data_IF_714701259299
#
_entry.id   IF_714701259299
#
_cell.length_a   1.000
_cell.length_b   1.000
_cell.length_c   1.000
_cell.angle_alpha   90.00
_cell.angle_beta   90.00
_cell.angle_gamma   90.00
#
_symmetry.space_group_name_H-M   'P 1'
#
loop_
_entity.id
_entity.type
_entity.pdbx_description
1 polymer ?
#
# COMPACT_ATOMS: atom_id res chain seq x y z
N UNK A 1 15.73 40.41 -73.89
CA UNK A 1 16.17 39.22 -72.79
C UNK A 1 14.79 38.98 -71.73
N UNK A 2 14.55 38.13 -71.56
CA UNK A 2 13.19 38.25 -70.85
C UNK A 2 13.53 37.16 -69.39
N UNK A 3 13.02 37.54 -68.27
CA UNK A 3 12.91 36.88 -66.73
C UNK A 3 13.54 37.03 -66.06
N UNK A 4 13.82 38.34 -64.73
CA UNK A 4 14.22 38.33 -63.82
C UNK A 4 12.98 37.45 -62.92
N UNK A 5 12.98 35.99 -62.65
CA UNK A 5 11.90 35.38 -61.04
C UNK A 5 12.69 36.00 -60.08
N UNK A 6 11.62 36.80 -59.51
CA UNK A 6 11.87 37.47 -57.81
C UNK A 6 11.48 36.36 -57.37
N UNK A 7 12.43 35.46 -56.54
CA UNK A 7 12.41 34.41 -55.53
C UNK A 7 12.13 34.74 -54.09
N UNK A 8 10.87 35.71 -54.13
CA UNK A 8 10.54 36.35 -52.63
C UNK A 8 9.68 34.87 -51.86
N UNK A 9 10.25 34.33 -50.93
CA UNK A 9 9.32 33.64 -50.32
C UNK A 9 8.38 33.92 -49.74
N UNK A 10 7.44 33.54 -49.97
CA UNK A 10 5.64 34.15 -49.64
C UNK A 10 5.89 34.45 -47.88
N UNK A 11 5.30 35.06 -47.07
CA UNK A 11 5.44 35.44 -45.88
C UNK A 11 4.71 34.21 -45.40
N UNK A 12 5.30 33.81 -43.92
CA UNK A 12 4.50 32.75 -43.59
C UNK A 12 3.21 33.54 -42.74
N UNK A 13 2.16 33.03 -42.85
CA UNK A 13 1.21 33.12 -42.12
C UNK A 13 0.88 33.11 -40.57
N UNK A 14 0.24 34.65 -39.85
CA UNK A 14 0.69 34.29 -38.30
C UNK A 14 -0.62 33.62 -37.83
N UNK A 15 -0.56 32.54 -37.50
CA UNK A 15 -1.30 32.09 -37.19
C UNK A 15 -1.63 32.83 -34.96
N UNK A 16 -2.94 33.11 -35.00
CA UNK A 16 -3.29 34.23 -34.06
C UNK A 16 -3.94 32.98 -33.43
N UNK A 17 -3.12 32.54 -32.05
CA UNK A 17 -3.81 31.92 -30.45
C UNK A 17 -4.69 32.79 -29.65
N UNK A 18 -5.83 32.91 -29.89
CA UNK A 18 -7.07 33.74 -29.44
C UNK A 18 -7.07 32.63 -28.57
N UNK A 19 -7.23 32.82 -27.13
CA UNK A 19 -7.53 31.99 -26.32
C UNK A 19 -9.26 33.05 -26.09
N UNK A 20 -10.16 32.49 -26.42
CA UNK A 20 -11.43 32.60 -26.09
C UNK A 20 -11.86 31.92 -24.29
N UNK A 21 -12.52 33.26 -23.61
CA UNK A 21 -12.78 32.74 -22.28
C UNK A 21 -13.40 31.86 -22.35
N UNK A 22 -14.11 30.83 -23.33
CA UNK A 22 -14.91 29.54 -23.21
C UNK A 22 -13.81 28.56 -23.39
N UNK A 23 -12.73 28.85 -24.18
CA UNK A 23 -11.80 27.68 -23.92
C UNK A 23 -10.88 27.75 -22.75
N UNK A 24 -10.43 28.51 -22.11
CA UNK A 24 -9.75 28.82 -20.94
C UNK A 24 -10.65 28.17 -19.89
N UNK A 25 -11.80 28.24 -19.65
CA UNK A 25 -12.65 27.83 -18.40
C UNK A 25 -13.07 26.65 -19.02
N UNK A 26 -13.03 26.03 -20.21
CA UNK A 26 -12.96 24.36 -20.43
C UNK A 26 -11.75 23.85 -19.90
N UNK A 27 -10.44 24.03 -20.25
CA UNK A 27 -9.29 23.75 -19.82
C UNK A 27 -9.38 23.71 -18.27
N UNK A 28 -9.40 24.56 -17.23
CA UNK A 28 -9.96 24.98 -15.88
C UNK A 28 -10.53 23.94 -15.37
N UNK A 29 -11.90 23.60 -16.21
CA UNK A 29 -12.70 22.57 -15.53
C UNK A 29 -11.79 20.83 -15.84
N UNK A 30 -11.15 20.76 -16.96
CA UNK A 30 -10.60 19.48 -17.43
C UNK A 30 -9.67 19.67 -16.22
N UNK A 31 -8.32 20.52 -16.15
CA UNK A 31 -7.80 20.69 -14.86
C UNK A 31 -8.53 19.91 -13.84
N UNK A 32 -9.44 20.48 -13.26
CA UNK A 32 -9.86 20.39 -12.25
C UNK A 32 -10.35 18.90 -12.05
N UNK A 33 -10.95 18.33 -13.05
CA UNK A 33 -11.21 16.98 -13.12
C UNK A 33 -10.43 15.95 -13.08
N UNK A 34 -8.75 16.24 -13.34
CA UNK A 34 -7.92 15.48 -13.41
C UNK A 34 -7.31 15.59 -12.08
N UNK A 35 -7.60 16.47 -10.78
CA UNK A 35 -6.99 16.54 -9.89
C UNK A 35 -7.93 15.94 -8.75
N UNK A 36 -9.09 15.26 -9.35
CA UNK A 36 -9.78 14.37 -8.21
C UNK A 36 -9.54 12.74 -8.25
N UNK A 37 -8.20 12.26 -9.02
CA UNK A 37 -8.34 10.95 -8.77
C UNK A 37 -7.29 10.35 -8.01
N UNK A 38 -7.04 11.00 -6.67
CA UNK A 38 -5.51 10.99 -5.67
C UNK A 38 -6.34 10.82 -4.38
N UNK A 39 -7.56 10.13 -4.25
CA UNK A 39 -8.04 9.59 -2.79
C UNK A 39 -7.63 8.59 -2.87
N UNK A 40 -6.36 8.04 -2.25
CA UNK A 40 -5.88 7.11 -1.82
C UNK A 40 -6.68 6.32 -1.12
N UNK A 41 -7.45 5.35 -1.30
CA UNK A 41 -8.00 4.35 -0.02
C UNK A 41 -7.45 3.72 1.20
N UNK A 42 -7.13 4.84 1.87
CA UNK A 42 -6.49 4.04 2.82
C UNK A 42 -7.38 4.09 4.01
N UNK A 43 -8.06 2.31 3.38
CA UNK A 43 -8.67 1.99 4.60
C UNK A 43 -7.54 1.49 5.94
N UNK A 44 -7.66 1.51 6.87
CA UNK A 44 -6.65 1.54 7.69
C UNK A 44 -6.48 0.38 8.34
N UNK A 45 -5.53 -0.10 7.77
CA UNK A 45 -5.19 -1.39 8.48
C UNK A 45 -5.28 -1.47 10.02
N UNK A 46 -6.42 -1.63 11.18
CA UNK A 46 -6.20 -1.98 12.06
C UNK A 46 -5.70 -3.02 12.37
N UNK A 47 -4.27 -2.79 13.05
CA UNK A 47 -3.45 -3.82 13.74
C UNK A 47 -4.36 -4.11 15.15
N UNK A 48 -4.12 -5.22 15.61
CA UNK A 48 -4.58 -5.91 17.19
C UNK A 48 -3.86 -6.24 17.84
N UNK A 49 -3.29 -5.66 18.93
CA UNK A 49 -2.22 -6.59 19.84
C UNK A 49 -2.79 -7.91 20.38
N UNK A 50 -2.38 -8.69 19.92
CA UNK A 50 -2.60 -10.67 21.21
C UNK A 50 -1.37 -10.59 21.36
N UNK A 51 -1.87 -10.49 22.75
CA UNK A 51 -0.94 -11.08 23.84
C UNK A 51 -1.45 -12.60 24.00
N UNK A 52 -0.39 -13.60 24.81
CA UNK A 52 -0.91 -14.44 25.70
C UNK A 52 0.31 -14.96 26.63
N UNK A 53 -0.15 -16.57 26.90
CA UNK A 53 1.04 -17.42 27.71
C UNK A 53 1.30 -18.52 26.53
N UNK A 54 2.21 -19.31 26.50
CA UNK A 54 2.32 -20.50 26.18
C UNK A 54 2.85 -21.74 26.86
N UNK A 55 2.30 -22.45 26.76
CA UNK A 55 2.38 -23.65 27.93
C UNK A 55 2.46 -25.19 27.58
N UNK A 56 3.26 -26.08 27.63
CA UNK A 56 2.55 -27.53 27.48
C UNK A 56 2.03 -28.49 28.05
N UNK A 57 1.26 -29.15 28.02
CA UNK A 57 0.60 -30.29 29.06
C UNK A 57 0.29 -29.74 30.22
N UNK A 58 1.56 -29.64 30.84
CA UNK A 58 1.39 -30.17 32.44
C UNK A 58 1.63 -28.60 33.24
N UNK A 59 1.38 -27.69 31.85
CA UNK A 59 0.97 -25.96 32.42
C UNK A 59 2.40 -25.47 32.61
N UNK A 60 4.00 -26.00 31.98
CA UNK A 60 5.22 -25.41 32.20
C UNK A 60 5.31 -24.73 30.80
N UNK A 61 5.40 -23.33 31.07
CA UNK A 61 5.97 -22.57 30.52
C UNK A 61 6.95 -22.67 29.19
N UNK A 62 6.87 -22.40 28.02
CA UNK A 62 7.54 -22.64 26.88
C UNK A 62 7.82 -21.23 26.56
N UNK A 63 9.45 -21.62 26.62
CA UNK A 63 10.09 -20.13 26.32
C UNK A 63 11.00 -20.61 25.17
N UNK A 64 11.32 -19.39 24.00
CA UNK A 64 11.33 -19.77 22.53
C UNK A 64 10.48 -20.75 21.55
N UNK A 65 9.34 -20.84 22.38
CA UNK A 65 7.88 -20.88 21.34
C UNK A 65 7.83 -20.08 20.39
N UNK A 66 7.79 -19.95 18.91
CA UNK A 66 7.50 -19.19 18.17
C UNK A 66 6.14 -19.17 17.21
N UNK A 67 5.61 -17.99 17.44
CA UNK A 67 4.19 -17.05 16.86
C UNK A 67 4.23 -17.17 15.63
N UNK A 68 3.77 -17.54 14.98
CA UNK A 68 3.94 -16.70 13.26
C UNK A 68 2.59 -16.19 12.75
N UNK A 69 1.99 -15.23 12.30
CA UNK A 69 0.66 -15.25 11.76
C UNK A 69 0.89 -16.24 10.16
N UNK A 70 -0.44 -16.67 9.87
CA UNK A 70 -0.70 -17.10 9.13
C UNK A 70 0.05 -16.85 7.61
N UNK A 71 0.66 -17.23 6.78
CA UNK A 71 0.58 -16.45 5.30
C UNK A 71 1.50 -15.44 5.40
N UNK A 72 2.18 -14.99 6.76
CA UNK A 72 2.58 -13.83 6.81
C UNK A 72 4.21 -13.82 7.45
N UNK A 73 5.25 -12.79 7.42
CA UNK A 73 6.28 -13.31 7.90
C UNK A 73 6.23 -12.26 9.13
N UNK A 74 5.07 -12.31 9.61
CA UNK A 74 5.00 -11.63 10.65
C UNK A 74 4.88 -12.32 12.10
N UNK A 75 6.09 -12.28 13.08
CA UNK A 75 5.83 -13.41 14.13
C UNK A 75 6.61 -13.19 15.41
N UNK A 76 6.47 -13.17 15.80
CA UNK A 76 7.43 -13.13 17.89
C UNK A 76 7.70 -14.57 17.80
N UNK A 77 8.54 -14.46 19.74
CA UNK A 77 9.01 -15.68 20.35
C UNK A 77 8.80 -15.60 21.57
N UNK A 78 8.00 -16.23 22.47
CA UNK A 78 7.99 -16.25 24.08
C UNK A 78 9.01 -15.93 24.36
N UNK A 79 9.12 -15.26 25.59
CA UNK A 79 10.29 -14.83 26.66
C UNK A 79 10.16 -16.17 27.74
N UNK A 80 10.97 -15.78 28.82
CA UNK A 80 11.30 -16.68 29.83
C UNK A 80 10.34 -17.55 30.58
N UNK A 81 9.49 -16.43 30.26
CA UNK A 81 7.97 -17.01 31.07
C UNK A 81 6.94 -17.62 29.98
N UNK A 82 7.57 -17.31 29.12
CA UNK A 82 6.30 -18.27 28.03
C UNK A 82 5.61 -17.12 27.92
N UNK A 83 6.02 -15.75 27.89
CA UNK A 83 4.59 -14.55 27.66
C UNK A 83 5.37 -14.34 25.90
N UNK A 84 3.74 -14.22 25.45
CA UNK A 84 4.20 -13.29 23.81
C UNK A 84 3.25 -12.36 23.48
N UNK A 85 4.08 -10.91 22.61
CA UNK A 85 2.60 -10.44 22.48
C UNK A 85 3.21 -10.01 20.67
N UNK A 86 2.23 -9.85 19.96
CA UNK A 86 2.21 -9.55 18.29
C UNK A 86 0.84 -8.50 17.96
N UNK A 87 1.35 -7.76 17.11
CA UNK A 87 0.51 -7.29 16.26
C UNK A 87 0.08 -7.67 15.07
N UNK A 88 -1.42 -7.80 14.74
CA UNK A 88 -1.64 -9.38 13.70
C UNK A 88 -3.04 -8.07 12.94
N UNK A 89 -3.27 -8.38 11.58
CA UNK A 89 -4.16 -8.10 10.99
C UNK A 89 -5.67 -8.70 11.64
N UNK A 90 -6.83 -7.89 10.65
CA UNK A 90 -8.19 -8.44 11.23
C UNK A 90 -8.90 -10.35 10.93
N UNK A 91 -8.62 -10.99 11.38
CA UNK A 91 -9.23 -12.74 11.51
C UNK A 91 -7.81 -13.59 11.09
N UNK A 92 -6.94 -12.83 11.57
CA UNK A 92 -5.73 -13.55 11.96
C UNK A 92 -5.86 -14.71 12.52
N UNK A 93 -4.77 -15.85 12.01
CA UNK A 93 -4.70 -17.25 12.37
C UNK A 93 -2.94 -17.46 12.93
N UNK A 94 -2.81 -17.28 14.13
CA UNK A 94 -1.64 -17.71 14.79
C UNK A 94 -1.11 -19.09 14.50
N UNK A 95 0.00 -19.59 14.18
CA UNK A 95 0.67 -20.68 14.13
C UNK A 95 1.91 -20.86 15.19
N UNK A 96 1.67 -21.47 16.15
CA UNK A 96 2.65 -21.96 17.37
C UNK A 96 3.21 -22.75 16.89
N UNK A 97 4.62 -22.62 17.16
CA UNK A 97 5.73 -24.17 17.20
C UNK A 97 5.99 -23.92 18.01
N UNK A 98 7.00 -25.07 18.30
CA UNK A 98 7.85 -25.69 19.54
C UNK A 98 8.92 -26.61 19.25
N UNK A 99 10.31 -26.98 19.38
CA UNK A 99 11.04 -27.80 18.63
C UNK A 99 10.66 -29.32 19.47
N UNK A 100 10.13 -30.15 19.27
CA UNK A 100 9.53 -31.59 20.03
C UNK A 100 7.94 -31.73 20.05
N UNK A 101 7.55 -30.51 19.71
CA UNK A 101 5.91 -30.54 20.01
C UNK A 101 5.11 -30.53 18.71
N UNK A 102 4.11 -30.58 18.64
CA UNK A 102 2.84 -30.58 17.66
C UNK A 102 3.06 -28.89 17.01
N UNK A 103 2.77 -28.48 16.00
CA UNK A 103 2.32 -27.08 15.50
C UNK A 103 1.07 -27.23 15.84
N UNK A 104 0.23 -26.01 16.02
CA UNK A 104 -0.99 -25.85 16.62
C UNK A 104 -1.14 -24.23 15.79
N UNK A 105 -2.54 -24.43 15.49
CA UNK A 105 -3.52 -22.97 14.72
C UNK A 105 -4.22 -22.84 15.82
N UNK A 106 -4.34 -21.45 15.88
CA UNK A 106 -5.20 -20.45 16.81
C UNK A 106 -5.96 -19.39 15.96
N UNK A 107 -7.19 -19.34 15.61
CA UNK A 107 -7.87 -18.15 15.18
C UNK A 107 -7.91 -16.97 16.28
N UNK A 108 -7.83 -15.78 16.08
CA UNK A 108 -7.78 -14.80 17.08
C UNK A 108 -9.25 -13.40 16.29
#
# INVERSE_FOLDING_TARGET
MKNNYKNERPPLGRFKIVASLKTTVLFLIFSLYLAQANANDSNPIIQQQVSGLITDAEGVPLAGANILEKGTTNGTQTDFDGNFSLEVGDDAVLVVSYIGFATKEVSV
#
